data_IF_960790771692
#
_entry.id   IF_960790771692
#
_cell.length_a   1.000
_cell.length_b   1.000
_cell.length_c   1.000
_cell.angle_alpha   90.00
_cell.angle_beta   90.00
_cell.angle_gamma   90.00
#
_symmetry.space_group_name_H-M   'P 1'
#
loop_
_entity.id
_entity.type
_entity.pdbx_description
1 polymer ?
#
# COMPACT_ATOMS: atom_id res chain seq x y z
N UNK A 1 -15.11 23.74 9.16
CA UNK A 1 -15.01 23.00 7.52
C UNK A 1 -13.69 22.01 8.77
N UNK A 2 -14.14 20.45 8.63
CA UNK A 2 -13.38 19.32 9.30
C UNK A 2 -12.47 18.68 8.26
N UNK A 3 -11.41 19.08 8.86
CA UNK A 3 -10.07 18.63 7.49
C UNK A 3 -9.99 17.14 7.89
N UNK A 4 -10.47 16.37 7.49
CA UNK A 4 -10.40 14.76 6.91
C UNK A 4 -8.70 14.34 7.67
N UNK A 5 -8.76 13.72 8.55
CA UNK A 5 -7.32 13.56 9.29
C UNK A 5 -7.32 12.95 7.93
N UNK A 6 -6.02 12.47 7.28
CA UNK A 6 -5.59 11.39 6.33
C UNK A 6 -4.98 10.45 7.10
N UNK A 7 -5.27 9.22 7.40
CA UNK A 7 -4.84 8.25 8.42
C UNK A 7 -5.16 6.33 8.08
N UNK A 8 -4.49 5.75 8.39
CA UNK A 8 -3.83 4.65 8.21
C UNK A 8 -6.24 4.08 7.99
N UNK A 9 -6.88 4.47 8.98
CA UNK A 9 -8.18 3.75 9.17
C UNK A 9 -9.01 4.72 7.88
N UNK A 10 -8.96 5.72 7.57
CA UNK A 10 -9.76 6.86 6.37
C UNK A 10 -9.00 6.31 4.99
N UNK A 11 -7.74 5.90 4.72
CA UNK A 11 -6.95 5.04 3.63
C UNK A 11 -7.42 3.58 3.47
N UNK A 12 -7.67 2.44 4.90
CA UNK A 12 -8.35 1.50 4.45
C UNK A 12 -9.88 1.59 4.47
N UNK A 13 -10.59 2.24 4.66
CA UNK A 13 -11.98 2.49 3.94
C UNK A 13 -11.90 2.55 2.66
N UNK A 14 -10.98 3.70 2.22
CA UNK A 14 -10.86 3.94 0.72
C UNK A 14 -10.32 2.64 -0.11
N UNK A 15 -9.04 2.16 0.25
CA UNK A 15 -9.23 1.22 -0.18
C UNK A 15 -10.30 -0.08 -0.43
N UNK A 16 -11.02 -0.29 0.71
CA UNK A 16 -12.33 -1.41 0.69
C UNK A 16 -13.11 -0.77 0.16
N UNK A 17 -13.77 0.55 -0.78
CA UNK A 17 -14.13 0.68 -1.51
C UNK A 17 -14.03 0.85 -3.08
N UNK A 18 -12.26 0.62 -3.41
CA UNK A 18 -12.53 0.52 -4.37
C UNK A 18 -11.77 -0.98 -5.06
N UNK A 19 -11.32 -2.08 -3.94
CA UNK A 19 -10.98 -3.15 -4.23
C UNK A 19 -11.02 -4.07 -3.16
N UNK A 20 -10.91 -5.51 -3.75
CA UNK A 20 -11.68 -6.32 -3.05
C UNK A 20 -10.44 -6.88 -1.91
N UNK A 21 -10.66 -7.24 -0.45
CA UNK A 21 -10.59 -7.40 0.42
C UNK A 21 -9.87 -9.21 0.33
N UNK A 22 -8.61 -9.10 0.33
CA UNK A 22 -7.81 -10.70 0.17
C UNK A 22 -8.38 -11.31 1.10
N UNK A 23 -8.57 -10.65 2.50
CA UNK A 23 -8.86 -11.85 3.73
C UNK A 23 -9.13 -10.85 4.76
N UNK A 24 -9.25 -11.21 5.92
CA UNK A 24 -9.90 -10.36 7.28
C UNK A 24 -8.40 -9.99 7.53
N UNK A 25 -8.46 -9.00 7.91
CA UNK A 25 -7.36 -7.84 8.36
C UNK A 25 -6.90 -8.43 9.28
N UNK A 26 -5.49 -8.13 9.37
CA UNK A 26 -4.93 -8.24 11.02
C UNK A 26 -4.74 -6.75 11.91
N UNK A 27 -4.31 -6.99 13.21
CA UNK A 27 -3.79 -5.70 13.63
C UNK A 27 -2.88 -5.10 12.85
N UNK A 28 -2.42 -5.79 12.06
CA UNK A 28 -0.74 -4.96 11.66
C UNK A 28 -1.10 -4.56 9.96
N UNK A 29 -1.94 -5.12 9.40
CA UNK A 29 -1.93 -4.95 7.78
C UNK A 29 -3.61 -5.41 7.82
N UNK A 30 -4.12 -4.61 6.32
CA UNK A 30 -5.34 -5.34 5.23
C UNK A 30 -4.73 -5.28 4.08
N UNK A 31 -5.20 -6.36 3.13
CA UNK A 31 -5.03 -6.87 2.24
C UNK A 31 -5.93 -6.79 1.43
N UNK A 32 -5.64 -6.24 -0.04
CA UNK A 32 -6.37 -5.84 -0.91
C UNK A 32 -5.97 -6.40 -2.45
N UNK A 33 -6.98 -6.31 -3.32
CA UNK A 33 -6.89 -7.06 -4.89
C UNK A 33 -7.42 -6.09 -5.72
N UNK A 34 -6.93 -5.39 -6.98
CA UNK A 34 -7.48 -4.95 -7.66
C UNK A 34 -8.55 -6.01 -8.70
N UNK A 35 -9.26 -5.51 -9.66
CA UNK A 35 -10.15 -6.19 -10.76
C UNK A 35 -9.30 -7.00 -11.12
N UNK A 36 -8.11 -6.75 -11.65
CA UNK A 36 -6.85 -6.74 -12.87
C UNK A 36 -5.84 -7.64 -11.63
N UNK A 37 -5.99 -8.38 -10.52
CA UNK A 37 -5.42 -9.07 -9.42
C UNK A 37 -4.14 -8.44 -9.05
N UNK A 38 -4.10 -7.32 -8.68
CA UNK A 38 -2.61 -6.54 -7.99
C UNK A 38 -3.29 -6.21 -6.97
N UNK A 39 -2.03 -7.05 -6.14
CA UNK A 39 -2.63 -6.31 -4.27
C UNK A 39 -1.76 -5.32 -3.97
N UNK A 40 -2.81 -4.44 -3.24
CA UNK A 40 -1.90 -4.12 -2.22
C UNK A 40 -2.47 -4.16 -1.07
N UNK A 41 -1.58 -4.20 -0.12
CA UNK A 41 -1.90 -3.99 1.46
C UNK A 41 -1.05 -2.97 2.19
N UNK A 42 -2.15 -2.56 3.12
CA UNK A 42 -2.04 -0.77 3.92
C UNK A 42 -1.41 -1.82 5.59
N UNK A 43 -0.31 -0.79 5.88
CA UNK A 43 -0.35 -0.96 6.96
C UNK A 43 -0.97 -0.25 8.14
N UNK A 44 -1.75 -0.86 9.46
CA UNK A 44 -2.95 -0.19 9.87
C UNK A 44 -2.38 0.34 11.74
N UNK A 45 -1.29 0.02 11.86
CA UNK A 45 -0.57 0.36 13.10
C UNK A 45 0.23 1.78 12.89
N UNK A 46 0.58 2.27 12.10
CA UNK A 46 1.36 3.51 11.51
C UNK A 46 0.72 4.90 11.90
N UNK A 47 1.29 5.83 12.68
CA UNK A 47 0.71 6.77 13.13
C UNK A 47 1.17 7.99 12.84
N UNK A 48 2.56 7.93 11.78
CA UNK A 48 2.86 8.90 11.20
C UNK A 48 2.96 8.59 9.14
N UNK A 49 1.63 8.54 8.71
CA UNK A 49 1.48 8.85 7.97
C UNK A 49 0.69 7.06 7.67
N UNK A 50 0.01 7.28 6.16
CA UNK A 50 -0.37 5.72 5.39
C UNK A 50 0.92 5.18 4.86
N UNK A 51 0.98 4.00 4.86
CA UNK A 51 1.96 3.25 4.34
C UNK A 51 1.54 2.02 3.66
N UNK A 52 1.46 1.86 2.23
CA UNK A 52 1.14 0.69 2.14
C UNK A 52 2.36 -0.04 1.14
N UNK A 53 2.23 -1.31 0.58
CA UNK A 53 2.67 -2.28 -0.09
C UNK A 53 2.28 -2.59 -1.24
N UNK A 54 3.10 -2.34 -2.02
CA UNK A 54 2.03 -2.58 -3.98
C UNK A 54 2.67 -3.06 -4.54
N UNK A 55 2.27 -4.33 -4.74
CA UNK A 55 3.12 -5.17 -6.44
C UNK A 55 3.36 -4.45 -7.47
N UNK A 56 2.70 -3.24 -7.67
CA UNK A 56 3.10 -2.35 -8.78
C UNK A 56 2.71 -0.77 -8.81
N UNK A 57 3.57 0.46 -9.00
CA UNK A 57 3.67 1.29 -8.74
C UNK A 57 4.53 2.07 -10.03
N UNK A 58 4.16 2.81 -10.16
CA UNK A 58 4.27 3.92 -11.60
C UNK A 58 4.94 5.17 -11.10
N UNK A 59 6.15 5.21 -11.30
CA UNK A 59 7.22 6.36 -10.55
C UNK A 59 7.00 7.96 -11.17
N UNK A 60 6.13 7.72 -12.35
CA UNK A 60 5.14 9.28 -12.72
C UNK A 60 4.04 9.67 -11.86
N UNK A 61 3.75 8.72 -10.93
CA UNK A 61 2.50 9.13 -9.96
C UNK A 61 3.78 10.11 -8.82
N UNK A 62 4.89 10.04 -8.50
CA UNK A 62 5.69 10.45 -7.54
C UNK A 62 5.35 12.50 -7.43
N UNK A 63 5.02 12.63 -6.16
CA UNK A 63 4.62 14.15 -5.79
C UNK A 63 5.19 14.46 -4.85
N UNK A 64 4.80 15.25 -4.12
CA UNK A 64 5.23 16.08 -2.80
C UNK A 64 4.42 14.90 -1.52
N UNK A 65 3.72 14.20 -2.40
CA UNK A 65 2.96 13.71 -1.22
C UNK A 65 2.84 12.27 -1.38
N UNK A 66 3.88 11.85 -2.31
CA UNK A 66 4.47 10.09 -2.31
C UNK A 66 5.84 9.90 -2.39
N UNK A 67 6.31 9.26 -1.00
CA UNK A 67 7.38 8.92 -0.86
C UNK A 67 7.67 7.54 -0.90
N UNK A 68 8.69 6.84 -1.53
CA UNK A 68 8.99 5.57 -1.97
C UNK A 68 10.23 4.74 -0.67
N UNK A 69 9.52 4.24 0.58
CA UNK A 69 10.48 4.01 1.64
C UNK A 69 10.88 2.95 1.87
N UNK A 70 12.00 2.58 0.72
CA UNK A 70 12.85 1.07 1.03
C UNK A 70 13.79 1.54 1.58
N UNK A 71 13.83 0.65 3.27
CA UNK A 71 14.85 1.31 4.34
C UNK A 71 16.24 0.70 3.98
N UNK A 72 16.51 -0.26 3.09
CA UNK A 72 17.91 -0.73 2.37
C UNK A 72 18.51 0.51 1.45
N UNK A 73 17.03 1.11 0.80
CA UNK A 73 17.45 1.45 -0.75
C UNK A 73 16.31 2.13 -0.38
N UNK A 74 17.09 3.43 -0.29
CA UNK A 74 15.38 4.67 -0.28
C UNK A 74 15.54 5.07 -2.17
N UNK A 75 14.18 4.90 -2.72
CA UNK A 75 13.83 5.52 -3.72
C UNK A 75 13.82 4.25 -4.08
N UNK A 76 13.88 2.73 -4.50
CA UNK A 76 13.40 1.74 -5.13
C UNK A 76 12.89 0.77 -4.44
N UNK A 77 12.33 -0.28 -5.36
CA UNK A 77 11.39 -1.16 -4.74
C UNK A 77 12.40 -2.08 -3.85
N UNK A 78 11.10 -3.07 -2.87
CA UNK A 78 11.50 -3.73 -2.11
C UNK A 78 11.95 -5.04 -3.06
N UNK A 79 13.34 -5.45 -3.36
CA UNK A 79 13.70 -6.94 -4.07
C UNK A 79 13.38 -8.25 -3.31
N UNK A 80 13.26 -9.17 -4.19
CA UNK A 80 12.69 -10.65 -3.65
C UNK A 80 14.26 -10.61 -2.95
N UNK A 81 13.83 -11.96 -1.47
CA UNK A 81 14.55 -11.98 -0.74
C UNK A 81 14.73 -11.22 0.54
N UNK A 82 14.35 -9.74 0.11
CA UNK A 82 14.65 -8.99 1.00
C UNK A 82 13.71 -8.84 2.25
N UNK A 83 13.71 -9.05 3.45
CA UNK A 83 13.14 -8.45 4.42
C UNK A 83 12.07 -7.42 4.81
N UNK A 84 10.52 -7.65 5.09
CA UNK A 84 9.45 -6.89 5.19
C UNK A 84 8.57 -7.18 6.00
N UNK A 85 7.54 -6.59 6.26
CA UNK A 85 6.41 -7.13 7.24
C UNK A 85 5.85 -8.56 6.85
N UNK A 86 6.52 -9.41 8.26
CA UNK A 86 6.05 -10.84 8.54
C UNK A 86 3.99 -10.82 7.88
N UNK A 87 3.29 -10.03 8.33
CA UNK A 87 2.39 -10.56 7.81
C UNK A 87 1.77 -10.41 6.29
N UNK A 88 2.86 -9.77 5.46
CA UNK A 88 2.73 -10.40 3.69
C UNK A 88 3.27 -11.50 3.81
N UNK A 89 2.02 -12.42 4.01
CA UNK A 89 1.84 -13.90 3.80
C UNK A 89 1.09 -14.59 2.69
N UNK A 90 1.16 -15.99 2.91
CA UNK A 90 0.35 -16.31 1.42
C UNK A 90 -1.31 -16.02 1.90
N UNK A 91 -1.65 -16.05 2.98
CA UNK A 91 -2.90 -15.54 3.22
C UNK A 91 -3.44 -14.04 3.00
N UNK A 92 -2.62 -13.32 3.59
CA UNK A 92 -3.53 -11.73 3.46
C UNK A 92 -2.80 -10.80 2.03
N UNK A 93 -1.23 -11.44 1.19
CA UNK A 93 -0.92 -10.28 0.37
C UNK A 93 0.18 -11.47 -0.56
N UNK A 94 -0.23 -12.80 -0.80
CA UNK A 94 0.46 -13.76 -1.62
C UNK A 94 1.30 -12.96 -2.86
N UNK A 95 1.00 -11.92 -2.96
CA UNK A 95 1.61 -11.22 -4.33
C UNK A 95 2.78 -10.24 -3.58
N UNK A 96 2.91 -9.88 -2.49
CA UNK A 96 3.18 -8.92 -1.60
C UNK A 96 4.48 -9.49 -0.51
N UNK A 97 4.70 -11.53 -0.57
CA UNK A 97 5.61 -11.57 0.16
C UNK A 97 6.87 -11.46 -0.44
N UNK A 98 8.33 -11.95 0.68
CA UNK A 98 9.47 -11.35 0.06
C UNK A 98 10.18 -12.51 -1.35
N UNK A 99 8.98 -13.12 -1.96
CA UNK A 99 9.47 -14.20 -2.93
C UNK A 99 9.02 -13.06 -4.55
N UNK A 100 8.77 -11.30 -4.09
CA UNK A 100 8.29 -10.76 -4.82
C UNK A 100 8.91 -9.39 -4.81
N UNK A 101 9.16 -8.81 -6.06
CA UNK A 101 9.75 -7.71 -6.41
C UNK A 101 8.33 -7.02 -6.21
N UNK A 102 8.28 -5.78 -4.31
CA UNK A 102 7.39 -4.61 -4.38
C UNK A 102 7.27 -3.63 -4.19
N UNK A 103 7.06 -2.48 -4.22
CA UNK A 103 6.84 -0.81 -3.57
C UNK A 103 6.55 -1.01 -2.06
N UNK A 104 7.34 0.05 -0.95
CA UNK A 104 6.89 0.09 -0.08
C UNK A 104 6.53 1.88 -0.26
N UNK A 105 5.18 2.27 0.15
CA UNK A 105 5.04 3.62 -0.64
C UNK A 105 4.41 4.40 0.24
N UNK A 106 4.58 5.49 1.26
CA UNK A 106 3.92 6.65 2.17
C UNK A 106 3.02 7.24 1.14
N UNK A 107 2.13 7.39 1.53
CA UNK A 107 0.98 8.37 0.75
C UNK A 107 0.70 9.47 2.24
N UNK A 108 0.64 10.67 1.37
CA UNK A 108 0.93 11.83 2.43
C UNK A 108 -0.58 12.71 2.44
N UNK A 109 -1.21 12.26 1.62
CA UNK A 109 -2.66 12.80 1.35
C UNK A 109 -3.81 11.86 0.75
N UNK A 110 -5.16 12.11 0.38
CA UNK A 110 -6.54 11.55 -0.01
C UNK A 110 -6.01 11.39 -1.28
N UNK A 111 -5.94 12.53 -1.90
CA UNK A 111 -5.51 12.82 -3.37
C UNK A 111 -4.53 11.63 -3.72
N UNK A 112 -2.93 11.97 -2.89
CA UNK A 112 -1.99 11.11 -3.88
C UNK A 112 -2.60 9.76 -3.47
N UNK A 113 -3.19 9.14 -2.62
CA UNK A 113 -4.24 7.61 -2.75
C UNK A 113 -5.03 7.48 -3.83
N UNK A 114 -5.63 8.73 -4.10
CA UNK A 114 -7.09 8.26 -5.04
C UNK A 114 -6.31 8.23 -6.35
N UNK A 115 -5.33 9.27 -6.60
CA UNK A 115 -4.22 9.14 -7.79
C UNK A 115 -3.97 7.51 -8.11
N UNK A 116 -3.72 6.92 -7.54
CA UNK A 116 -3.15 5.67 -7.45
C UNK A 116 -4.05 4.44 -7.74
N UNK A 117 -5.30 4.58 -7.09
CA UNK A 117 -6.24 3.85 -7.35
C UNK A 117 -6.63 3.76 -8.71
N UNK A 118 -6.98 5.40 -9.15
CA UNK A 118 -7.41 5.62 -10.74
C UNK A 118 -6.33 4.84 -11.25
N UNK A 119 -4.90 4.88 -11.42
CA UNK A 119 -3.52 4.07 -12.59
C UNK A 119 -4.33 2.57 -12.28
N UNK A 120 -3.97 2.40 -11.11
CA UNK A 120 -4.40 1.02 -10.44
C UNK A 120 -5.52 -0.07 -11.09
N UNK A 121 -6.74 1.06 -11.40
CA UNK A 121 -7.93 0.62 -11.90
C UNK A 121 -7.68 0.87 -14.05
N UNK A 122 -6.54 1.34 -14.27
CA UNK A 122 -6.24 0.86 -15.66
C UNK A 122 -5.59 -0.26 -16.17
#
# INVERSE_FOLDING_TARGET
MDLQIFTSATAEKMLDSHLNRTSNPTKYIAGFESRFGKQVAIERTRKNGVYCWLQEFDRSLLSADIEIVNRSHPGQPYSKGQSRNSNLNLKNASRLTDKHEVWYVKFGSISALNAYLAWLDK
#
